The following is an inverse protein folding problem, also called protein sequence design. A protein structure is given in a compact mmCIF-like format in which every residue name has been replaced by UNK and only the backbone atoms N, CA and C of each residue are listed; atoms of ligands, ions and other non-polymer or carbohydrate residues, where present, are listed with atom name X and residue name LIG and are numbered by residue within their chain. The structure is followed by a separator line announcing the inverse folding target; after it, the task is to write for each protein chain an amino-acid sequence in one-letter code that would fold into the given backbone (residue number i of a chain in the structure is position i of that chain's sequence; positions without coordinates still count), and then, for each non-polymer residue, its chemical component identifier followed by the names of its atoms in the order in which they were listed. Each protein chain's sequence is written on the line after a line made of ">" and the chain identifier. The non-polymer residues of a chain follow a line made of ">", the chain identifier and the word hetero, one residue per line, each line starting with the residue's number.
data_IF_950031283662
#
_entry.id   IF_950031283662
#
_cell.length_a   1.000
_cell.length_b   1.000
_cell.length_c   1.000
_cell.angle_alpha   90.00
_cell.angle_beta   90.00
_cell.angle_gamma   90.00
#
_symmetry.space_group_name_H-M   'P 1'
#
loop_
_entity.id
_entity.type
_entity.pdbx_description
1 polymer ?
#
# COMPACT_ATOMS: atom_id res chain seq x y z
N UNK A 1 -27.66 7.68 -4.77
CA UNK A 1 -28.33 6.27 -5.47
C UNK A 1 -27.14 5.16 -5.40
N UNK A 2 -26.55 4.31 -4.30
CA UNK A 2 -26.44 3.67 -4.45
C UNK A 2 -26.30 2.52 -5.71
N UNK A 3 -26.18 2.54 -6.80
CA UNK A 3 -26.51 1.53 -7.70
C UNK A 3 -26.05 -0.09 -7.10
N UNK A 4 -26.89 -0.77 -6.60
CA UNK A 4 -27.45 -1.81 -6.44
C UNK A 4 -26.64 -3.09 -7.73
N UNK A 5 -25.34 -3.21 -7.83
CA UNK A 5 -24.84 -4.51 -8.32
C UNK A 5 -25.66 -5.56 -8.32
N UNK A 6 -25.77 -6.18 -9.90
CA UNK A 6 -26.15 -7.27 -10.02
C UNK A 6 -25.85 -8.83 -9.19
N UNK A 7 -24.61 -8.55 -8.42
CA UNK A 7 -23.86 -9.26 -7.92
C UNK A 7 -23.30 -8.52 -6.88
N UNK A 8 -22.78 -9.22 -5.76
CA UNK A 8 -22.27 -8.68 -5.12
C UNK A 8 -20.97 -8.57 -5.24
N UNK A 9 -19.91 -7.50 -4.77
CA UNK A 9 -18.48 -7.72 -5.46
C UNK A 9 -17.92 -8.68 -4.42
N UNK A 10 -16.76 -9.00 -4.67
CA UNK A 10 -15.73 -10.07 -4.58
C UNK A 10 -15.15 -9.63 -3.88
N UNK A 11 -15.75 -10.32 -2.12
CA UNK A 11 -14.72 -9.88 -0.62
C UNK A 11 -13.93 -10.94 -0.61
N UNK A 12 -12.24 -10.64 0.13
CA UNK A 12 -11.73 -11.89 0.64
C UNK A 12 -12.27 -12.08 1.93
N UNK A 13 -13.54 -12.50 1.77
CA UNK A 13 -14.12 -13.13 3.13
C UNK A 13 -14.16 -15.04 3.17
N UNK A 14 -14.30 -14.93 1.92
CA UNK A 14 -14.24 -16.26 1.76
C UNK A 14 -12.69 -17.03 1.73
N UNK A 15 -12.16 -17.57 3.08
CA UNK A 15 -10.92 -18.52 2.93
C UNK A 15 -10.37 -19.24 1.82
N UNK A 16 -11.30 -19.93 1.01
CA UNK A 16 -10.76 -20.48 0.09
C UNK A 16 -11.37 -20.40 -1.29
N UNK A 17 -11.07 -18.94 -1.74
CA UNK A 17 -11.95 -18.12 -2.28
C UNK A 17 -10.10 -17.51 -2.49
N UNK A 18 -10.17 -17.31 -4.04
CA UNK A 18 -8.74 -16.09 -4.70
C UNK A 18 -8.37 -15.04 -3.84
N UNK A 19 -9.43 -13.86 -3.73
CA UNK A 19 -9.21 -12.77 -3.14
C UNK A 19 -8.35 -12.97 -1.45
N UNK A 20 -8.79 -13.78 -0.32
CA UNK A 20 -8.87 -14.30 0.54
C UNK A 20 -6.79 -14.97 0.31
N UNK A 21 -6.54 -15.77 -0.80
CA UNK A 21 -5.37 -15.89 -0.89
C UNK A 21 -4.21 -14.76 -1.10
N UNK A 22 -4.81 -14.37 -2.28
CA UNK A 22 -4.28 -13.04 -2.67
C UNK A 22 -3.98 -12.05 -1.79
N UNK A 23 -4.88 -11.77 -0.91
CA UNK A 23 -4.68 -10.29 0.58
C UNK A 23 -3.36 -11.29 1.56
N UNK A 24 -3.82 -12.24 1.40
CA UNK A 24 -3.03 -13.20 3.00
C UNK A 24 -1.07 -13.58 2.13
N UNK A 25 -1.37 -13.74 1.12
CA UNK A 25 0.20 -14.06 0.18
C UNK A 25 0.37 -12.60 -0.67
N UNK A 26 -0.05 -12.58 -2.20
CA UNK A 26 0.70 -12.20 -2.73
C UNK A 26 0.68 -10.90 -2.60
N UNK A 27 -0.58 -9.88 -2.25
CA UNK A 27 0.04 -8.62 -1.57
C UNK A 27 1.33 -8.44 -0.91
N UNK A 28 1.53 -9.19 0.74
CA UNK A 28 2.53 -9.19 0.96
C UNK A 28 3.58 -9.06 0.05
N UNK A 29 3.92 -10.08 -0.81
CA UNK A 29 5.18 -10.78 -1.42
C UNK A 29 5.18 -9.28 -2.50
N UNK A 30 4.53 -9.18 -2.98
CA UNK A 30 4.60 -7.71 -3.82
C UNK A 30 5.40 -6.43 -3.03
N UNK A 31 4.33 -6.52 -1.70
CA UNK A 31 4.93 -5.09 -0.94
C UNK A 31 6.60 -5.41 -0.62
N UNK A 32 6.94 -6.75 -0.43
CA UNK A 32 8.07 -7.06 0.32
C UNK A 32 9.20 -7.11 -0.71
N UNK A 33 8.83 -7.05 -1.97
CA UNK A 33 9.64 -7.34 -2.82
C UNK A 33 9.88 -5.59 -3.38
N UNK A 34 8.86 -4.46 -3.32
CA UNK A 34 9.30 -2.87 -3.60
C UNK A 34 10.47 -2.72 -2.37
N UNK A 35 9.91 -3.40 -0.99
CA UNK A 35 10.82 -3.20 0.15
C UNK A 35 12.30 -3.45 -0.07
N UNK A 36 12.53 -4.77 -0.97
CA UNK A 36 13.87 -5.17 -1.34
C UNK A 36 14.46 -4.22 -2.36
N UNK A 37 13.77 -4.12 -4.11
CA UNK A 37 13.86 -3.08 -4.42
C UNK A 37 14.86 -1.47 -3.77
N UNK A 38 13.72 -1.21 -3.09
CA UNK A 38 14.20 0.19 -2.57
C UNK A 38 15.79 -0.22 -1.65
N UNK A 39 16.00 -1.07 -0.94
CA UNK A 39 17.01 -1.58 -0.06
C UNK A 39 18.22 -2.01 -0.96
N UNK A 40 18.47 -2.57 -2.09
CA UNK A 40 19.29 -2.57 -3.20
C UNK A 40 19.77 -1.26 -3.85
N UNK A 41 18.70 -0.11 -4.26
CA UNK A 41 18.62 1.24 -4.83
C UNK A 41 19.59 2.05 -3.69
N UNK A 42 19.33 1.99 -2.57
CA UNK A 42 19.80 2.66 -1.42
C UNK A 42 21.73 2.05 -1.01
N UNK A 43 21.67 0.73 -1.50
CA UNK A 43 23.04 0.35 -1.94
C UNK A 43 23.81 1.05 -3.06
N UNK A 44 23.15 0.71 -4.15
CA UNK A 44 23.78 1.44 -5.11
C UNK A 44 24.13 2.58 -4.97
N UNK A 45 23.15 3.29 -4.47
CA UNK A 45 23.71 5.21 -4.26
C UNK A 45 24.70 4.89 -3.50
N UNK A 46 24.73 4.53 -2.18
CA UNK A 46 26.08 4.34 -1.57
C UNK A 46 27.20 4.12 -2.13
N UNK A 47 26.82 2.97 -2.96
CA UNK A 47 28.63 2.84 -3.91
C UNK A 47 28.62 3.91 -4.39
N UNK A 48 28.18 4.46 -5.24
CA UNK A 48 28.02 5.77 -6.06
C UNK A 48 28.79 6.64 -5.03
N UNK A 49 28.63 6.96 -4.00
CA UNK A 49 28.61 8.36 -3.34
C UNK A 49 30.31 7.53 -2.65
N UNK A 50 30.30 6.63 -2.51
CA UNK A 50 31.96 6.15 -2.15
C UNK A 50 32.94 6.17 -3.88
N UNK A 51 32.60 5.82 -4.62
CA UNK A 51 33.06 6.22 -5.98
C UNK A 51 33.05 7.75 -6.40
N UNK A 52 32.54 8.48 -5.44
CA UNK A 52 32.75 9.98 -6.19
C UNK A 52 31.52 10.01 -7.09
N UNK A 53 30.50 9.19 -7.91
CA UNK A 53 29.88 9.14 -8.58
C UNK A 53 28.65 10.45 -8.79
N UNK A 54 28.77 11.52 -8.20
CA UNK A 54 27.64 12.98 -8.42
C UNK A 54 27.93 13.59 -6.87
N UNK A 55 27.12 14.52 -6.63
CA UNK A 55 26.96 15.54 -5.58
C UNK A 55 26.63 14.94 -4.44
N UNK A 56 27.26 14.64 -3.37
CA UNK A 56 26.94 13.51 -2.33
C UNK A 56 25.89 13.60 -1.32
N UNK A 57 25.39 15.33 -1.03
CA UNK A 57 24.24 16.02 -0.67
C UNK A 57 22.96 15.42 -1.53
N UNK A 58 23.05 15.62 -2.87
CA UNK A 58 21.66 14.54 -3.55
C UNK A 58 21.61 13.36 -3.47
N UNK A 59 23.09 12.79 -3.55
CA UNK A 59 22.48 11.05 -3.51
C UNK A 59 21.89 10.60 -1.95
N UNK A 60 22.77 11.36 -0.60
CA UNK A 60 22.24 11.06 0.50
C UNK A 60 20.68 11.89 0.81
N UNK A 61 20.53 12.74 -0.04
CA UNK A 61 19.08 13.67 0.44
C UNK A 61 18.01 11.77 -0.46
N UNK A 62 18.48 11.75 -1.43
CA UNK A 62 17.82 10.25 -2.14
C UNK A 62 17.76 9.02 -1.04
N UNK A 63 18.87 8.96 -0.79
CA UNK A 63 18.85 7.99 0.69
C UNK A 63 17.65 8.03 1.47
N UNK A 64 17.68 9.24 2.13
CA UNK A 64 16.98 9.59 3.20
C UNK A 64 15.22 9.44 2.74
N UNK A 65 15.43 10.03 0.96
CA UNK A 65 13.81 9.41 1.09
C UNK A 65 13.53 8.06 0.70
N UNK A 66 14.01 7.49 -0.23
CA UNK A 66 13.69 6.35 -0.42
C UNK A 66 13.95 5.35 1.46
N UNK A 67 14.51 5.67 2.02
CA UNK A 67 14.23 5.50 3.46
C UNK A 67 12.93 5.69 4.06
N UNK A 68 12.09 6.72 3.97
CA UNK A 68 11.37 7.55 4.52
C UNK A 68 9.97 6.57 3.77
N UNK A 69 9.87 6.16 2.36
CA UNK A 69 9.37 5.35 1.54
C UNK A 69 9.30 4.10 2.42
N UNK A 70 10.72 3.21 2.31
CA UNK A 70 10.76 1.86 3.09
C UNK A 70 9.89 2.15 4.65
N UNK A 71 10.04 3.07 5.04
CA UNK A 71 9.18 2.98 6.33
C UNK A 71 7.44 3.05 6.53
N UNK A 72 6.90 3.76 5.68
CA UNK A 72 5.63 3.77 5.33
C UNK A 72 5.24 2.54 4.83
N UNK A 73 6.15 2.09 3.85
CA UNK A 73 5.17 0.82 2.61
C UNK A 73 5.96 -0.16 3.75
N UNK A 74 6.62 -0.12 5.00
CA UNK A 74 6.37 -1.43 5.86
C UNK A 74 5.90 -1.33 6.82
N UNK A 75 4.73 -0.50 7.27
CA UNK A 75 3.79 0.36 7.83
C UNK A 75 2.53 -0.40 6.92
N UNK A 76 2.71 0.08 6.06
CA UNK A 76 1.23 -0.81 5.23
C UNK A 76 1.08 -2.08 5.02
N UNK A 77 2.15 -2.71 5.09
CA UNK A 77 2.29 -4.22 5.41
C UNK A 77 2.10 -4.92 6.89
N UNK A 78 2.49 -4.30 7.48
CA UNK A 78 2.01 -4.46 8.90
C UNK A 78 0.76 -4.09 9.09
N UNK A 79 0.00 -3.19 8.78
CA UNK A 79 -1.03 -2.77 8.89
C UNK A 79 -2.11 -4.66 8.24
N UNK A 80 -1.60 -4.45 7.07
CA UNK A 80 -2.31 -5.50 5.80
C UNK A 80 -2.45 -6.91 7.04
N UNK A 81 -1.22 -7.26 7.48
CA UNK A 81 -0.71 -8.55 8.45
C UNK A 81 -1.77 -8.54 9.29
N UNK A 82 -2.17 -7.69 10.11
CA UNK A 82 -3.23 -7.55 11.25
C UNK A 82 -4.29 -7.55 10.88
N UNK A 83 -4.78 -7.13 9.68
CA UNK A 83 -6.47 -7.16 9.16
C UNK A 83 -7.09 -5.07 9.74
N UNK A 84 -5.84 -4.66 10.03
CA UNK A 84 -6.41 -3.13 10.22
C UNK A 84 -7.53 -2.57 9.17
N UNK A 85 -7.89 -1.63 10.05
CA UNK A 85 -8.94 -0.83 9.14
C UNK A 85 -8.06 0.07 8.06
N UNK A 86 -8.37 -0.06 6.72
CA UNK A 86 -7.55 0.58 5.58
C UNK A 86 -7.86 2.43 6.31
N UNK A 87 -6.19 3.08 5.91
CA UNK A 87 -6.24 4.45 6.34
C UNK A 87 -6.63 5.33 5.43
N UNK A 88 -7.45 6.28 6.16
CA UNK A 88 -7.64 7.33 4.88
C UNK A 88 -6.43 7.81 4.38
N UNK A 89 -6.56 8.17 2.80
CA UNK A 89 -5.43 9.27 2.22
C UNK A 89 -5.34 10.27 2.27
N UNK A 90 -4.24 10.58 2.90
CA UNK A 90 -3.77 12.11 2.84
C UNK A 90 -4.45 13.28 1.93
N UNK A 91 -4.59 14.18 2.13
CA UNK A 91 -4.76 14.89 1.10
C UNK A 91 -3.24 16.10 1.01
N UNK A 92 -2.12 15.71 -0.01
CA UNK A 92 -1.29 16.01 0.09
C UNK A 92 -1.51 17.06 -1.48
N UNK A 93 -2.54 17.14 -1.95
CA UNK A 93 -2.54 18.09 -3.39
C UNK A 93 -2.55 17.35 -4.93
N UNK A 94 -2.52 15.68 -4.17
CA UNK A 94 -2.74 14.92 -5.28
C UNK A 94 -4.56 14.75 -6.18
N UNK A 95 -4.83 14.48 -6.95
CA UNK A 95 -6.03 14.03 -7.67
C UNK A 95 -6.75 13.06 -6.48
N UNK A 96 -8.14 13.07 -6.66
CA UNK A 96 -9.23 11.55 -6.47
C UNK A 96 -9.18 11.23 -4.61
N UNK A 97 -8.18 11.53 -4.07
CA UNK A 97 -8.06 11.55 -2.57
C UNK A 97 -9.37 11.93 -1.47
N UNK A 98 -10.13 12.74 -2.31
CA UNK A 98 -11.12 12.77 -1.88
C UNK A 98 -12.52 11.36 -2.00
N UNK A 99 -12.32 11.16 -3.36
CA UNK A 99 -13.42 10.05 -3.73
C UNK A 99 -13.03 9.25 -2.89
N UNK A 100 -11.48 8.27 -3.15
CA UNK A 100 -11.27 7.53 -2.62
C UNK A 100 -11.64 7.14 -0.43
N UNK A 101 -11.68 8.43 -0.32
CA UNK A 101 -12.02 8.44 1.27
C UNK A 101 -13.60 8.78 1.56
N UNK A 102 -14.12 9.38 0.54
CA UNK A 102 -15.36 9.16 0.72
C UNK A 102 -16.60 7.50 0.53
N UNK A 103 -16.24 6.88 -0.36
CA UNK A 103 -15.80 5.83 -0.71
C UNK A 103 -15.66 5.21 0.29
N UNK A 104 -14.08 4.88 1.44
CA UNK A 104 -13.93 4.54 2.41
C UNK A 104 -14.57 4.62 4.01
N UNK A 105 -15.14 5.77 3.73
CA UNK A 105 -16.51 6.19 4.88
C UNK A 105 -17.57 5.77 3.97
N UNK A 106 -18.20 5.33 3.14
CA UNK A 106 -19.45 4.32 3.03
C UNK A 106 -19.32 2.65 3.53
N UNK A 107 -17.97 2.43 3.42
CA UNK A 107 -17.53 1.29 3.38
C UNK A 107 -17.77 1.15 4.98
N UNK A 108 -17.00 2.26 5.93
CA UNK A 108 -17.27 1.81 7.13
C UNK A 108 -17.95 1.95 7.77
N UNK A 109 -19.05 2.18 7.30
CA UNK A 109 -20.70 2.34 7.63
C UNK A 109 -21.17 0.79 7.57
N UNK A 110 -21.10 -0.20 6.39
CA UNK A 110 -21.22 -1.04 6.71
C UNK A 110 -20.53 -2.63 7.13
N UNK A 111 -19.23 -1.82 7.56
CA UNK A 111 -18.13 -2.42 8.68
C UNK A 111 -17.62 -3.38 7.60
N UNK A 112 -17.03 -3.09 6.11
CA UNK A 112 -15.98 -3.03 5.29
C UNK A 112 -15.14 -2.70 4.78
N UNK A 113 -14.78 -1.46 5.63
CA UNK A 113 -13.15 -1.61 5.79
C UNK A 113 -12.10 -1.70 6.32
N UNK A 114 -11.58 -2.82 6.58
CA UNK A 114 -10.56 -3.63 6.88
C UNK A 114 -9.88 -4.72 5.52
N UNK A 115 -8.39 -4.59 5.59
CA UNK A 115 -8.21 -5.56 4.69
C UNK A 115 -8.78 -6.62 4.13
N UNK A 116 -9.15 -7.34 5.11
CA UNK A 116 -9.77 -8.75 4.87
C UNK A 116 -11.68 -9.10 4.55
N UNK A 117 -11.92 -7.60 4.56
CA UNK A 117 -13.25 -7.25 5.09
C UNK A 117 -14.28 -6.20 3.27
N UNK A 118 -12.86 -5.76 3.14
CA UNK A 118 -13.27 -4.46 1.94
C UNK A 118 -13.26 -5.23 0.48
N UNK A 119 -14.16 -4.57 -0.02
CA UNK A 119 -14.36 -5.07 -2.10
C UNK A 119 -12.51 -5.50 -2.36
N UNK A 120 -12.42 -6.61 -3.09
CA UNK A 120 -11.14 -6.89 -3.00
C UNK A 120 -10.71 -5.55 -4.32
N UNK A 121 -11.54 -5.36 -5.52
CA UNK A 121 -11.46 -4.04 -6.29
C UNK A 121 -10.89 -3.05 -5.65
N UNK A 122 -11.67 -2.66 -4.22
CA UNK A 122 -11.31 -1.33 -3.65
C UNK A 122 -9.86 -1.61 -3.02
N UNK A 123 -9.93 -2.80 -2.30
CA UNK A 123 -8.28 -2.85 -1.73
C UNK A 123 -7.13 -2.86 -2.50
N UNK A 124 -7.26 -3.37 -3.92
CA UNK A 124 -6.58 -3.35 -4.83
C UNK A 124 -5.98 -2.36 -5.54
#
# INVERSE_FOLDING_TARGET
>A
MTARLPYPPYDPTDKSGFSYETVLRRWPTIITSVIDELHQQCHNISVDIKNGAGPKDVLDAKIKEALAIVNEISKLKYEMARDRTLSPIPNDGEPASDIYNMELEALALEEKNTWFTAPWLFAE
#
